data_IF_022542022287
#
_entry.id   IF_022542022287
#
_cell.length_a   1.000
_cell.length_b   1.000
_cell.length_c   1.000
_cell.angle_alpha   90.00
_cell.angle_beta   90.00
_cell.angle_gamma   90.00
#
_symmetry.space_group_name_H-M   'P 1'
#
loop_
_entity.id
_entity.type
_entity.pdbx_description
1 polymer ?
#
# COMPACT_ATOMS: atom_id res chain seq x y z
N UNK A 1 -14.86 2.77 7.25
CA UNK A 1 -14.80 1.74 5.86
C UNK A 1 -13.86 1.11 6.27
N UNK A 2 -14.16 -0.22 6.07
CA UNK A 2 -13.14 -1.51 5.67
C UNK A 2 -12.19 -1.21 4.40
N UNK A 3 -11.53 -0.22 3.88
CA UNK A 3 -10.78 -0.09 2.90
C UNK A 3 -9.82 -1.07 1.97
N UNK A 4 -10.27 -2.86 2.62
CA UNK A 4 -9.37 -4.13 2.58
C UNK A 4 -9.48 -4.57 1.43
N UNK A 5 -8.46 -4.46 0.58
CA UNK A 5 -8.68 -5.40 -0.60
C UNK A 5 -8.83 -6.61 -0.21
N UNK A 6 -10.00 -7.45 -0.54
CA UNK A 6 -10.29 -8.89 -1.14
C UNK A 6 -10.87 -9.64 -2.41
N UNK A 7 -10.06 -10.48 -2.74
CA UNK A 7 -9.85 -11.16 -3.90
C UNK A 7 -11.46 -12.23 -3.50
N UNK A 8 -11.80 -12.14 -4.20
CA UNK A 8 -12.90 -13.95 -4.62
C UNK A 8 -13.11 -14.62 -6.03
N UNK A 9 -13.23 -15.82 -5.37
CA UNK A 9 -13.27 -16.76 -6.89
C UNK A 9 -14.65 -16.20 -7.65
N UNK A 10 -14.41 -16.30 -9.08
CA UNK A 10 -15.07 -16.17 -9.93
C UNK A 10 -16.48 -17.12 -9.65
N UNK A 11 -16.55 -18.15 -8.85
CA UNK A 11 -17.31 -18.64 -8.29
C UNK A 11 -17.07 -19.12 -6.90
N UNK A 12 -18.66 -19.19 -6.57
CA UNK A 12 -18.83 -20.38 -4.58
C UNK A 12 -18.45 -21.22 -4.77
N UNK A 13 -17.51 -21.74 -3.82
CA UNK A 13 -16.97 -22.85 -3.80
C UNK A 13 -17.77 -24.08 -3.22
N UNK A 14 -18.75 -23.71 -2.79
CA UNK A 14 -19.43 -24.56 -2.26
C UNK A 14 -20.71 -25.19 -3.35
N UNK A 15 -21.51 -23.96 -3.97
CA UNK A 15 -22.37 -24.27 -5.36
C UNK A 15 -21.99 -24.34 -6.31
N UNK A 16 -20.66 -23.99 -6.93
CA UNK A 16 -20.00 -23.82 -8.13
C UNK A 16 -21.09 -22.54 -8.85
N UNK A 17 -21.90 -22.07 -8.63
CA UNK A 17 -22.43 -21.03 -9.35
C UNK A 17 -21.82 -19.85 -9.09
N UNK A 18 -21.37 -18.64 -10.12
CA UNK A 18 -21.35 -17.37 -10.24
C UNK A 18 -21.16 -16.50 -9.21
N UNK A 19 -20.36 -16.25 -8.54
CA UNK A 19 -20.31 -15.32 -7.83
C UNK A 19 -20.91 -14.06 -8.19
N UNK A 20 -22.19 -12.61 -7.74
CA UNK A 20 -23.11 -11.93 -7.97
C UNK A 20 -22.59 -10.68 -7.07
N UNK A 21 -22.01 -10.47 -7.68
CA UNK A 21 -21.90 -8.69 -6.90
C UNK A 21 -22.72 -7.33 -7.68
N UNK A 22 -22.91 -6.12 -6.86
CA UNK A 22 -22.85 -5.14 -7.60
C UNK A 22 -22.00 -4.45 -7.93
N UNK A 23 -22.12 -3.77 -9.25
CA UNK A 23 -21.47 -2.85 -9.71
C UNK A 23 -21.92 -1.24 -10.26
N UNK A 24 -21.05 -0.56 -10.84
CA UNK A 24 -21.51 0.68 -11.21
C UNK A 24 -20.52 1.00 -12.22
N UNK A 25 -20.90 1.61 -13.18
CA UNK A 25 -20.26 2.14 -14.93
C UNK A 25 -19.64 3.28 -14.54
N UNK A 26 -18.26 3.19 -15.06
CA UNK A 26 -17.32 4.86 -15.78
C UNK A 26 -17.18 5.19 -16.83
N UNK A 27 -17.59 6.47 -17.28
CA UNK A 27 -17.39 7.09 -18.47
C UNK A 27 -16.10 8.15 -18.33
N UNK A 28 -15.16 7.87 -19.05
CA UNK A 28 -14.60 9.63 -18.96
C UNK A 28 -12.85 9.19 -19.82
N UNK A 29 -11.83 9.40 -18.80
CA UNK A 29 -10.87 9.77 -18.95
C UNK A 29 -9.99 8.21 -18.82
N UNK A 30 -9.93 7.38 -19.77
CA UNK A 30 -9.54 6.09 -20.07
C UNK A 30 -7.84 6.00 -18.94
N UNK A 31 -7.34 7.16 -19.04
CA UNK A 31 -5.96 7.34 -18.18
C UNK A 31 -6.02 7.61 -16.78
N UNK A 32 -6.93 8.03 -16.33
CA UNK A 32 -7.04 7.85 -14.72
C UNK A 32 -6.95 6.76 -14.26
N UNK A 33 -5.91 7.32 -13.13
CA UNK A 33 -5.74 5.82 -12.17
C UNK A 33 -4.27 5.04 -12.90
N UNK A 34 -3.58 5.76 -14.29
CA UNK A 34 -2.26 5.15 -14.82
C UNK A 34 -1.73 6.45 -14.01
N UNK A 35 -0.51 6.59 -13.46
CA UNK A 35 1.11 6.68 -13.01
C UNK A 35 1.69 7.28 -14.26
N UNK A 36 2.74 8.47 -14.30
CA UNK A 36 3.48 8.14 -15.22
C UNK A 36 4.74 9.04 -14.34
N UNK A 37 5.65 8.08 -14.09
CA UNK A 37 6.74 8.65 -12.84
C UNK A 37 8.02 9.19 -13.92
N UNK A 38 8.65 9.86 -12.94
CA UNK A 38 9.48 10.45 -13.85
C UNK A 38 11.01 10.98 -12.67
N UNK A 39 12.42 10.03 -12.97
CA UNK A 39 13.13 10.35 -11.89
C UNK A 39 13.52 11.73 -11.61
N UNK A 40 13.82 12.78 -10.57
CA UNK A 40 14.24 13.52 -10.53
C UNK A 40 15.64 14.23 -10.51
N UNK A 41 16.22 13.08 -10.32
CA UNK A 41 17.54 12.35 -9.95
C UNK A 41 18.47 13.06 -8.52
N UNK A 42 17.32 13.56 -7.38
CA UNK A 42 17.66 14.09 -6.41
C UNK A 42 17.21 13.42 -5.04
N UNK A 43 16.82 11.97 -5.32
CA UNK A 43 16.05 11.00 -4.64
C UNK A 43 14.61 11.08 -4.71
N UNK A 44 14.20 12.41 -5.25
CA UNK A 44 12.45 12.03 -5.35
C UNK A 44 12.14 11.80 -6.70
N UNK A 45 10.85 11.26 -6.91
CA UNK A 45 9.94 10.97 -8.32
C UNK A 45 8.86 11.63 -8.70
N UNK A 46 8.64 12.59 -9.49
CA UNK A 46 7.19 13.21 -9.66
C UNK A 46 6.84 12.18 -10.38
N UNK A 47 5.19 12.20 -10.27
CA UNK A 47 4.29 11.51 -10.65
C UNK A 47 3.53 12.34 -11.43
N UNK A 48 3.49 12.91 -12.56
CA UNK A 48 2.85 14.07 -13.82
C UNK A 48 1.52 13.78 -13.72
N UNK A 49 1.00 12.47 -13.79
CA UNK A 49 -0.32 12.38 -13.59
C UNK A 49 -1.36 12.52 -12.64
N UNK A 50 -0.81 12.39 -11.42
CA UNK A 50 -1.28 12.91 -10.61
C UNK A 50 -0.71 14.72 -10.15
N UNK A 51 0.15 15.04 -10.34
CA UNK A 51 0.74 15.96 -9.55
C UNK A 51 1.54 16.12 -8.21
N UNK A 52 2.09 14.52 -7.37
CA UNK A 52 2.31 14.08 -6.88
C UNK A 52 3.92 14.42 -6.79
N UNK A 53 4.70 14.38 -5.47
CA UNK A 53 6.24 13.99 -5.87
C UNK A 53 5.89 13.10 -4.30
N UNK A 54 7.54 12.23 -5.08
CA UNK A 54 7.67 10.81 -4.25
C UNK A 54 8.84 10.51 -3.33
N UNK A 55 8.97 10.45 -2.28
CA UNK A 55 10.19 10.14 -1.88
C UNK A 55 10.50 8.73 -2.76
N UNK A 56 11.92 8.48 -3.30
CA UNK A 56 12.04 7.63 -4.24
C UNK A 56 12.75 6.48 -3.02
N UNK A 57 13.54 6.36 -2.30
CA UNK A 57 14.07 5.53 -1.28
C UNK A 57 12.82 5.76 -0.25
N UNK A 58 12.69 4.24 -0.06
CA UNK A 58 11.79 4.28 1.72
C UNK A 58 12.64 4.40 2.59
N UNK A 59 11.71 4.71 4.22
CA UNK A 59 12.84 5.04 5.42
C UNK A 59 13.86 4.34 5.80
N UNK A 60 14.51 3.30 5.18
CA UNK A 60 14.97 1.99 5.10
C UNK A 60 15.04 0.97 6.54
N UNK A 61 13.83 1.41 7.81
CA UNK A 61 13.81 0.96 8.46
C UNK A 61 12.07 1.44 9.28
N UNK A 62 12.09 0.05 9.72
CA UNK A 62 10.44 0.66 10.83
C UNK A 62 10.25 1.47 11.52
N UNK A 63 9.05 2.66 11.83
CA UNK A 63 8.87 3.58 12.19
C UNK A 63 8.08 3.14 12.62
N UNK A 64 7.24 3.27 13.99
CA UNK A 64 6.00 3.55 14.19
C UNK A 64 4.88 5.20 13.93
N UNK A 65 3.81 4.76 13.96
CA UNK A 65 2.79 5.88 13.26
C UNK A 65 3.15 7.37 13.55
N UNK A 66 3.37 7.84 14.61
CA UNK A 66 4.17 9.18 15.04
C UNK A 66 5.19 9.52 14.60
N UNK A 67 6.29 8.26 14.42
CA UNK A 67 7.42 8.33 14.20
C UNK A 67 7.32 8.81 12.77
N UNK A 68 6.59 8.10 11.65
CA UNK A 68 6.33 8.15 10.63
C UNK A 68 5.84 9.78 10.22
N UNK A 69 5.23 10.02 10.83
CA UNK A 69 4.63 11.48 10.69
C UNK A 69 5.80 12.36 10.78
N UNK A 70 6.21 12.42 12.40
CA UNK A 70 7.87 13.20 12.21
C UNK A 70 8.79 13.49 10.71
N UNK A 71 8.94 11.90 10.54
CA UNK A 71 10.15 11.66 9.85
C UNK A 71 9.66 12.27 8.24
N UNK A 72 8.49 12.52 7.81
CA UNK A 72 8.23 12.90 6.94
C UNK A 72 7.87 14.64 6.87
N UNK A 73 7.51 15.22 8.25
CA UNK A 73 7.63 16.71 8.25
C UNK A 73 9.00 17.44 8.70
N UNK A 74 9.83 16.60 8.90
CA UNK A 74 11.58 16.89 9.02
C UNK A 74 12.02 16.78 8.10
N UNK A 75 11.47 16.23 6.93
CA UNK A 75 12.18 16.26 5.36
C UNK A 75 12.37 17.39 4.74
N UNK A 76 14.06 16.96 4.11
CA UNK A 76 14.26 18.36 3.42
C UNK A 76 14.45 18.00 2.20
N UNK A 77 14.24 16.64 1.82
CA UNK A 77 14.90 15.76 0.56
C UNK A 77 14.12 16.86 -0.65
N UNK A 78 15.21 16.35 -1.18
CA UNK A 78 15.19 17.57 -2.66
C UNK A 78 14.98 19.03 -2.53
N UNK A 79 15.25 19.65 -1.36
CA UNK A 79 15.06 20.76 -1.46
C UNK A 79 13.94 21.45 -0.58
N UNK A 80 12.97 20.41 -0.95
CA UNK A 80 11.46 20.93 -0.23
C UNK A 80 11.62 20.51 1.01
N UNK A 81 10.30 21.42 1.80
CA UNK A 81 10.12 21.71 3.31
C UNK A 81 8.86 20.80 3.63
N UNK A 82 7.65 20.72 2.66
CA UNK A 82 6.38 20.31 3.07
C UNK A 82 6.07 19.14 2.94
N UNK A 83 7.13 18.19 2.96
CA UNK A 83 6.78 16.81 2.86
C UNK A 83 5.79 16.41 4.16
N UNK A 84 4.72 14.91 3.77
CA UNK A 84 4.14 14.78 4.51
C UNK A 84 3.77 13.23 4.31
N UNK A 85 3.64 12.40 4.99
CA UNK A 85 2.73 10.82 5.15
C UNK A 85 1.36 11.16 3.92
N UNK A 86 1.50 10.29 2.96
CA UNK A 86 0.38 10.05 2.06
C UNK A 86 -0.82 9.69 2.58
N UNK A 87 -1.91 10.41 2.21
CA UNK A 87 -3.33 9.26 2.70
C UNK A 87 -3.34 7.91 2.20
N UNK A 88 -4.45 7.35 2.24
CA UNK A 88 -4.67 6.11 2.02
C UNK A 88 -4.92 5.81 0.29
N UNK A 89 -6.01 6.71 -0.19
CA UNK A 89 -5.79 6.69 -1.32
C UNK A 89 -4.34 7.04 -2.23
N UNK A 90 -3.59 7.66 -1.86
CA UNK A 90 -2.68 8.75 -2.52
C UNK A 90 -1.67 7.31 -2.49
N UNK A 91 -1.25 6.58 -1.34
CA UNK A 91 -0.45 5.71 -0.68
C UNK A 91 -1.14 4.14 -1.88
N UNK A 92 -2.35 4.12 -1.91
CA UNK A 92 -3.09 2.75 -3.04
C UNK A 92 -2.68 3.25 -4.70
N UNK A 93 -2.79 4.68 -4.60
CA UNK A 93 -2.42 5.13 -6.18
C UNK A 93 -1.15 4.35 -6.81
N UNK A 94 0.04 4.12 -5.79
CA UNK A 94 1.27 3.62 -6.33
C UNK A 94 1.39 2.03 -6.60
N UNK A 95 0.29 1.60 -5.95
CA UNK A 95 0.37 -0.02 -6.15
C UNK A 95 0.20 -0.13 -7.56
N UNK A 96 1.17 -1.01 -7.80
CA UNK A 96 1.22 -1.88 -8.97
C UNK A 96 1.03 -3.20 -8.90
N UNK A 97 -0.20 -3.22 -9.34
CA UNK A 97 -1.15 -4.48 -9.32
C UNK A 97 -1.19 -6.07 -10.36
N UNK A 98 0.18 -5.72 -11.13
CA UNK A 98 0.47 -6.37 -11.80
C UNK A 98 2.15 -6.78 -11.60
N UNK A 99 2.66 -6.73 -10.27
CA UNK A 99 3.46 -6.89 -9.50
C UNK A 99 3.06 -7.67 -8.16
N UNK A 100 4.27 -9.05 -7.71
CA UNK A 100 3.89 -9.39 -6.52
C UNK A 100 5.25 -10.34 -6.23
N UNK A 101 5.46 -10.01 -4.50
CA UNK A 101 6.31 -11.13 -4.03
C UNK A 101 6.44 -12.85 -4.99
N UNK A 102 4.83 -13.07 -4.95
CA UNK A 102 4.50 -14.39 -5.55
C UNK A 102 4.84 -14.66 -7.00
N UNK A 103 4.52 -13.58 -8.14
CA UNK A 103 3.91 -13.61 -9.30
C UNK A 103 5.20 -12.68 -9.80
N UNK A 104 5.94 -11.16 -9.55
CA UNK A 104 7.16 -10.92 -10.37
C UNK A 104 8.66 -11.21 -9.32
N UNK A 105 8.72 -11.71 -8.26
CA UNK A 105 9.63 -12.03 -6.91
C UNK A 105 9.79 -10.10 -6.79
N UNK A 106 8.89 -9.45 -7.16
CA UNK A 106 9.11 -7.78 -6.43
C UNK A 106 7.94 -7.61 -5.59
N UNK A 107 8.42 -6.14 -4.93
CA UNK A 107 7.53 -5.35 -4.54
C UNK A 107 6.31 -4.66 -5.54
N UNK A 108 5.17 -4.97 -4.95
CA UNK A 108 4.06 -3.97 -5.31
C UNK A 108 3.83 -2.75 -5.83
N UNK A 109 4.96 -2.19 -6.86
CA UNK A 109 5.36 -1.13 -7.26
C UNK A 109 6.23 -0.64 -8.17
N UNK A 110 6.13 0.32 -9.01
CA UNK A 110 6.93 0.29 -9.60
C UNK A 110 8.71 0.42 -9.39
N UNK A 111 9.59 0.05 -10.30
CA UNK A 111 10.62 -0.49 -10.46
C UNK A 111 11.89 0.77 -9.89
N UNK A 112 11.08 1.73 -10.44
CA UNK A 112 11.45 3.20 -10.40
C UNK A 112 11.76 3.96 -8.84
N UNK A 113 11.00 3.25 -7.81
CA UNK A 113 10.95 3.27 -6.42
C UNK A 113 12.21 2.28 -6.01
N UNK A 114 12.53 2.77 -5.15
CA UNK A 114 13.78 1.94 -4.01
C UNK A 114 12.80 1.44 -2.97
N UNK A 115 12.89 0.46 -2.91
CA UNK A 115 11.87 -0.70 -2.02
C UNK A 115 12.65 -1.56 -1.11
N UNK A 116 12.89 -0.94 0.88
CA UNK A 116 13.87 -2.30 1.37
C UNK A 116 13.46 -3.76 0.97
N UNK A 117 14.07 -4.48 1.57
CA UNK A 117 13.87 -6.00 1.47
C UNK A 117 13.53 -6.23 3.07
N UNK A 118 12.62 -6.74 3.81
CA UNK A 118 12.29 -7.30 5.08
C UNK A 118 12.25 -8.74 5.02
N UNK A 119 12.39 -9.38 6.38
CA UNK A 119 11.89 -10.47 6.70
C UNK A 119 10.75 -10.95 7.08
N UNK A 120 9.70 -11.21 6.73
CA UNK A 120 8.42 -11.40 7.13
C UNK A 120 8.23 -12.01 8.15
N UNK A 121 7.01 -12.12 9.00
CA UNK A 121 6.67 -13.07 10.19
C UNK A 121 7.11 -14.75 10.21
N UNK A 122 7.05 -14.97 8.77
CA UNK A 122 7.22 -16.67 8.30
C UNK A 122 8.78 -16.50 8.72
N UNK A 123 9.18 -15.48 8.65
CA UNK A 123 11.31 -15.70 8.53
C UNK A 123 11.20 -15.51 6.83
N UNK A 124 10.62 -15.47 5.58
CA UNK A 124 10.80 -15.04 4.33
C UNK A 124 11.03 -13.87 3.59
N UNK A 125 12.15 -13.79 2.94
CA UNK A 125 11.96 -12.39 1.98
C UNK A 125 11.11 -12.07 1.53
N UNK A 126 10.51 -10.49 2.24
CA UNK A 126 9.34 -10.04 1.38
C UNK A 126 9.54 -8.23 1.45
N UNK A 127 8.60 -7.57 1.68
CA UNK A 127 8.65 -6.18 1.53
C UNK A 127 8.17 -5.88 2.49
N UNK A 128 8.06 -4.17 2.60
CA UNK A 128 7.09 -3.43 3.86
C UNK A 128 5.92 -3.11 3.63
N UNK A 129 5.34 -2.52 4.85
CA UNK A 129 4.24 -2.10 4.98
C UNK A 129 4.45 -0.55 4.77
N UNK A 130 3.36 0.05 4.11
CA UNK A 130 3.75 1.49 4.62
C UNK A 130 2.58 2.41 4.96
N UNK A 131 2.87 2.77 6.06
CA UNK A 131 2.03 3.85 6.83
C UNK A 131 1.54 5.41 6.17
N UNK A 132 0.01 5.11 5.91
CA UNK A 132 -0.49 6.55 5.36
C UNK A 132 -0.79 7.49 6.91
N UNK A 133 -1.40 8.45 6.43
CA UNK A 133 -1.85 9.97 7.12
C UNK A 133 -3.42 9.64 7.62
N UNK A 134 -3.83 8.59 7.09
CA UNK A 134 -5.56 8.15 7.01
C UNK A 134 -5.79 7.46 8.35
N UNK A 135 -6.50 8.18 9.06
CA UNK A 135 -7.05 7.58 10.82
C UNK A 135 -8.41 6.33 10.16
N UNK A 136 -8.06 5.31 10.33
CA UNK A 136 -9.45 4.30 10.36
C UNK A 136 -9.98 4.54 11.42
N UNK A 137 -11.55 4.73 11.15
CA UNK A 137 -12.91 5.30 12.46
C UNK A 137 -13.21 4.18 12.86
N UNK A 138 -13.58 2.97 12.49
CA UNK A 138 -13.92 1.50 12.58
C UNK A 138 -13.10 1.03 13.92
N UNK A 139 -13.46 0.59 15.03
CA UNK A 139 -12.75 -0.55 15.05
C UNK A 139 -13.16 -1.13 16.32
N UNK A 140 -12.87 -1.81 17.71
CA UNK A 140 -13.45 -1.62 18.81
C UNK A 140 -13.05 -0.58 19.92
N UNK A 141 -11.86 0.61 19.45
CA UNK A 141 -11.48 1.68 19.55
C UNK A 141 -11.55 2.74 18.37
N UNK A 142 -12.58 3.35 18.92
CA UNK A 142 -12.82 4.70 17.95
C UNK A 142 -11.63 5.13 17.34
N UNK A 143 -10.91 5.67 16.22
CA UNK A 143 -10.43 5.84 15.34
C UNK A 143 -8.63 5.67 16.52
N UNK A 144 -8.42 4.48 16.97
CA UNK A 144 -7.05 3.87 17.00
C UNK A 144 -6.39 3.51 15.96
N UNK A 145 -6.85 3.12 15.14
CA UNK A 145 -6.10 2.72 14.33
C UNK A 145 -5.56 3.70 12.88
N UNK A 146 -4.39 3.39 12.25
CA UNK A 146 -4.22 4.22 10.99
C UNK A 146 -4.07 3.04 9.90
N UNK A 147 -4.56 3.88 8.33
CA UNK A 147 -4.16 2.74 7.74
C UNK A 147 -2.78 2.57 7.28
N UNK A 148 -2.52 1.37 6.94
CA UNK A 148 -1.12 0.99 5.61
C UNK A 148 -1.46 0.08 4.86
N UNK A 149 -0.88 0.37 3.46
CA UNK A 149 -0.82 -0.26 2.40
C UNK A 149 0.54 -1.84 2.05
N UNK A 150 0.51 -2.71 2.28
CA UNK A 150 0.98 -4.22 2.25
C UNK A 150 1.66 -3.51 0.43
N UNK A 151 3.08 -3.64 0.15
CA UNK A 151 3.71 -3.74 -0.72
C UNK A 151 4.27 -5.32 -1.13
N UNK A 152 4.49 -6.00 0.38
CA UNK A 152 4.74 -7.31 0.07
C UNK A 152 3.61 -7.97 0.29
N UNK A 153 3.55 -9.63 0.64
CA UNK A 153 2.61 -9.97 1.20
C UNK A 153 1.93 -9.35 2.22
N UNK A 154 0.40 -9.52 2.16
CA UNK A 154 -0.06 -9.35 4.03
C UNK A 154 -0.31 -10.51 4.36
N UNK A 155 0.40 -10.94 5.14
CA UNK A 155 -0.05 -12.72 5.90
C UNK A 155 -0.77 -12.18 7.07
N UNK A 156 -1.42 -13.54 7.18
CA UNK A 156 -2.50 -13.84 8.42
C UNK A 156 -2.92 -15.33 8.77
N UNK A 157 -3.06 -15.64 10.09
CA UNK A 157 -3.27 -16.55 10.17
C UNK A 157 -4.59 -17.43 10.01
N UNK A 158 -4.95 -18.47 8.97
CA UNK A 158 -6.09 -19.30 8.41
C UNK A 158 -6.34 -20.79 8.60
N UNK A 159 -6.61 -21.23 9.11
CA UNK A 159 -6.44 -22.66 9.78
C UNK A 159 -5.37 -23.44 10.68
N UNK A 160 -4.52 -22.53 11.04
CA UNK A 160 -3.90 -22.81 12.06
C UNK A 160 -2.55 -22.54 11.29
N UNK A 161 -2.17 -21.95 10.05
CA UNK A 161 -1.36 -21.50 9.03
C UNK A 161 -0.79 -20.27 8.97
N UNK A 162 0.24 -19.73 8.86
CA UNK A 162 0.36 -18.51 8.04
C UNK A 162 0.43 -19.14 6.68
N UNK A 163 0.10 -17.31 6.00
CA UNK A 163 -0.37 -17.58 4.78
C UNK A 163 -0.56 -15.94 3.99
N UNK A 164 -0.42 -15.84 3.15
CA UNK A 164 -0.33 -14.99 2.27
C UNK A 164 -2.09 -14.49 2.28
N UNK A 165 -2.87 -14.12 3.19
CA UNK A 165 -4.09 -14.24 3.22
C UNK A 165 -5.39 -12.91 2.24
N UNK A 166 -4.22 -11.62 2.40
CA UNK A 166 -5.02 -10.88 1.60
C UNK A 166 -4.01 -10.10 0.38
N UNK A 167 -2.51 -10.42 0.81
CA UNK A 167 -1.88 -10.14 -0.81
C UNK A 167 -1.38 -8.35 -1.23
N UNK A 168 -0.34 -8.70 -1.76
CA UNK A 168 0.12 -7.39 -2.45
C UNK A 168 -0.87 -5.97 -2.61
N UNK A 169 -0.69 -4.73 -2.23
CA UNK A 169 -1.59 -4.25 -2.44
C UNK A 169 -3.00 -4.03 -1.62
N UNK A 170 -3.00 -4.76 -0.64
CA UNK A 170 -4.26 -4.74 0.29
C UNK A 170 -3.93 -3.08 1.53
N UNK A 171 -4.91 -2.79 1.95
CA UNK A 171 -5.00 -2.31 2.84
C UNK A 171 -5.43 -2.42 3.74
N UNK A 172 -4.40 -2.10 5.13
CA UNK A 172 -4.89 -2.34 6.73
C UNK A 172 -4.95 -1.58 7.44
N UNK A 173 -5.41 -1.68 8.64
CA UNK A 173 -5.00 -0.56 9.76
C UNK A 173 -4.53 -1.30 11.25
N UNK A 174 -4.01 -1.07 11.68
CA UNK A 174 -2.88 -1.23 12.76
C UNK A 174 -3.13 0.02 13.85
N UNK A 175 -2.81 -0.36 15.44
CA UNK A 175 -3.09 0.64 16.29
C UNK A 175 -1.77 1.83 15.84
N UNK A 176 -1.75 3.26 16.47
CA UNK A 176 -1.28 4.14 15.99
C UNK A 176 0.25 4.13 17.28
N UNK A 177 -0.14 3.19 18.13
CA UNK A 177 0.88 3.31 19.62
C UNK A 177 0.92 1.54 19.68
#
# INVERSE_FOLDING_TARGET
VDGRIKGYPKYNPRSAEPNKMYFRFVRGNTDYGKNNFVDNANGTISDTATGLMWQQADSQTGLNWQQALQYAEQSTLGGYDDWRLPNAKELQSIVDYTRSPQTSNSAAIAPIFKTSSINNEAGEKDYPYYWSSTTHLDGPVQAEGAVYVAFGKALGAMRGATMDVHGAGSQRSDPKT
#
